data_IF_083625959662
#
_entry.id   IF_083625959662
#
_cell.length_a   1.000
_cell.length_b   1.000
_cell.length_c   1.000
_cell.angle_alpha   90.00
_cell.angle_beta   90.00
_cell.angle_gamma   90.00
#
_symmetry.space_group_name_H-M   'P 1'
#
loop_
_entity.id
_entity.type
_entity.pdbx_description
1 polymer ?
#
# COMPACT_ATOMS: atom_id res chain seq x y z
N UNK A 1 39.70 22.89 3.47
CA UNK A 1 38.59 23.21 3.92
C UNK A 1 38.68 24.11 5.14
N UNK A 2 37.50 25.26 5.29
CA UNK A 2 37.66 25.99 6.47
C UNK A 2 37.23 25.46 7.68
N UNK A 3 36.85 24.29 7.62
CA UNK A 3 36.62 23.56 8.71
C UNK A 3 35.14 23.16 9.54
N UNK A 4 34.95 22.45 10.10
CA UNK A 4 33.53 22.15 10.91
C UNK A 4 33.41 22.28 12.22
N UNK A 5 32.85 22.80 13.14
CA UNK A 5 32.59 22.70 14.73
C UNK A 5 31.18 22.26 14.83
N UNK A 6 31.49 21.41 16.04
CA UNK A 6 30.26 20.69 16.47
C UNK A 6 30.06 21.58 18.13
N UNK A 7 29.10 21.83 18.56
CA UNK A 7 28.93 22.88 19.75
C UNK A 7 29.99 23.86 20.18
N UNK A 8 30.75 24.42 19.29
CA UNK A 8 31.97 24.99 19.42
C UNK A 8 33.13 24.21 19.08
N UNK A 9 33.15 22.99 19.34
CA UNK A 9 34.47 22.15 19.32
C UNK A 9 34.84 22.10 17.80
N UNK A 10 36.12 22.26 17.42
CA UNK A 10 36.46 22.19 15.71
C UNK A 10 36.76 20.38 15.63
N UNK A 11 35.46 19.34 14.74
CA UNK A 11 36.25 18.64 14.54
C UNK A 11 37.44 18.38 13.45
N UNK A 12 38.33 17.22 13.97
CA UNK A 12 39.51 17.08 12.77
C UNK A 12 38.76 16.54 11.15
N UNK A 13 39.77 16.16 10.48
CA UNK A 13 39.20 16.13 9.35
C UNK A 13 39.18 14.12 9.55
N UNK A 14 38.19 13.69 8.96
CA UNK A 14 37.92 12.39 9.07
C UNK A 14 37.10 12.08 10.46
N UNK A 15 37.14 12.92 11.22
CA UNK A 15 36.50 12.47 12.64
C UNK A 15 34.92 12.43 12.37
N UNK A 16 34.69 11.36 12.81
CA UNK A 16 33.46 10.69 12.71
C UNK A 16 32.56 11.55 14.16
N UNK A 17 31.37 12.41 14.11
CA UNK A 17 30.70 12.43 15.25
C UNK A 17 29.39 12.19 15.35
N UNK A 18 29.07 11.31 16.16
CA UNK A 18 27.20 11.54 16.56
C UNK A 18 26.32 13.04 17.09
N UNK A 19 25.74 13.44 16.32
CA UNK A 19 24.56 13.97 16.27
C UNK A 19 23.34 13.64 16.96
N UNK A 20 23.54 14.65 18.10
CA UNK A 20 21.73 14.54 18.98
C UNK A 20 21.07 16.04 18.73
N UNK A 21 20.05 16.02 19.17
CA UNK A 21 18.67 16.82 19.04
C UNK A 21 19.51 18.00 19.98
N UNK A 22 19.16 19.06 19.32
CA UNK A 22 19.86 20.44 19.54
C UNK A 22 21.25 20.80 19.87
N UNK A 23 22.42 19.83 19.29
CA UNK A 23 23.36 20.12 18.95
C UNK A 23 23.50 21.02 17.49
N UNK A 24 24.80 21.77 18.20
CA UNK A 24 25.29 23.17 16.77
C UNK A 24 25.78 23.28 15.87
N UNK A 25 26.01 23.03 14.69
CA UNK A 25 26.89 22.62 13.49
C UNK A 25 27.25 24.18 13.02
N UNK A 26 28.59 24.46 13.35
CA UNK A 26 29.02 25.72 12.40
C UNK A 26 29.81 25.14 11.37
N UNK A 27 29.77 26.03 10.60
CA UNK A 27 30.91 25.70 9.17
C UNK A 27 31.36 27.02 8.89
N UNK A 28 32.77 26.87 8.83
CA UNK A 28 33.97 27.61 8.34
C UNK A 28 34.35 28.74 10.01
N UNK A 29 34.02 28.53 10.90
CA UNK A 29 34.19 29.37 12.15
C UNK A 29 32.97 30.67 12.06
N UNK A 30 31.69 30.57 11.57
CA UNK A 30 31.01 31.63 11.36
C UNK A 30 29.63 32.05 11.87
N UNK A 31 29.53 32.87 13.39
CA UNK A 31 28.60 32.52 13.80
C UNK A 31 27.05 32.69 12.76
N UNK A 32 27.38 33.30 11.57
CA UNK A 32 26.45 32.95 10.51
C UNK A 32 25.82 31.86 9.91
N UNK A 33 26.77 30.40 9.84
CA UNK A 33 26.62 29.32 9.42
C UNK A 33 26.59 28.25 10.44
N UNK A 34 25.85 28.72 11.53
CA UNK A 34 24.92 27.92 12.29
C UNK A 34 23.76 26.96 12.02
N UNK A 35 23.74 26.01 12.55
CA UNK A 35 22.65 24.82 12.11
C UNK A 35 22.52 24.42 13.56
N UNK A 36 21.40 24.16 13.84
CA UNK A 36 20.72 23.58 15.55
C UNK A 36 20.01 22.34 14.94
N UNK A 37 20.65 20.81 15.13
CA UNK A 37 20.11 19.56 14.49
C UNK A 37 18.96 19.70 15.49
N UNK A 38 17.65 19.48 14.71
CA UNK A 38 16.31 19.60 14.87
C UNK A 38 16.22 18.10 15.33
N UNK A 39 15.97 17.36 14.72
CA UNK A 39 16.14 15.96 14.02
C UNK A 39 17.27 15.09 13.93
N UNK A 40 16.57 13.89 14.56
CA UNK A 40 18.53 12.64 14.40
C UNK A 40 17.84 11.64 13.31
N UNK A 41 16.55 11.64 13.42
CA UNK A 41 15.66 10.14 12.62
C UNK A 41 16.53 9.65 11.64
N UNK A 42 16.42 8.92 10.67
CA UNK A 42 16.82 8.64 9.57
C UNK A 42 16.38 9.50 8.27
N UNK A 43 16.75 10.25 6.96
CA UNK A 43 16.42 10.86 5.85
C UNK A 43 15.10 10.05 5.45
N UNK A 44 14.09 10.83 5.64
CA UNK A 44 12.41 10.62 4.99
C UNK A 44 11.98 11.15 3.91
N UNK A 45 10.96 10.94 2.98
CA UNK A 45 11.08 11.84 1.88
C UNK A 45 9.75 12.89 2.60
N UNK A 46 9.72 14.45 1.71
CA UNK A 46 8.97 14.98 2.21
C UNK A 46 8.71 16.04 1.33
N UNK A 47 7.61 16.94 1.89
CA UNK A 47 7.13 18.10 0.93
C UNK A 47 7.44 19.09 1.78
N UNK A 48 8.86 20.38 1.08
CA UNK A 48 8.73 21.25 1.06
C UNK A 48 7.95 22.30 1.12
N UNK A 49 7.62 23.52 1.90
CA UNK A 49 6.96 24.54 1.57
C UNK A 49 8.02 25.68 0.37
N UNK A 50 7.37 26.12 -0.61
CA UNK A 50 8.00 26.91 -1.40
C UNK A 50 7.16 28.27 -1.41
N UNK A 51 8.23 29.46 -1.00
CA UNK A 51 7.93 30.91 -0.64
C UNK A 51 6.69 30.71 0.32
N UNK A 52 6.82 30.06 1.66
CA UNK A 52 5.73 30.44 2.13
C UNK A 52 6.03 29.81 4.07
N UNK A 53 5.25 30.19 4.99
CA UNK A 53 6.03 30.04 6.16
C UNK A 53 5.04 28.46 6.72
N UNK A 54 5.06 27.56 5.80
CA UNK A 54 5.06 26.15 6.69
C UNK A 54 5.67 25.12 7.15
N UNK A 55 5.49 24.50 8.27
CA UNK A 55 6.58 23.20 8.43
C UNK A 55 6.89 22.25 6.95
N UNK A 56 8.20 21.80 7.00
CA UNK A 56 7.74 20.32 6.23
C UNK A 56 6.94 19.31 6.63
N UNK A 57 5.87 18.84 5.28
CA UNK A 57 5.48 17.21 5.96
C UNK A 57 6.62 16.39 5.67
N UNK A 58 6.37 15.36 6.51
CA UNK A 58 7.00 14.14 6.38
C UNK A 58 6.17 13.26 5.83
N UNK A 59 6.42 12.38 4.70
CA UNK A 59 6.03 11.42 3.98
C UNK A 59 5.99 9.88 4.61
N UNK A 60 4.80 9.51 4.52
CA UNK A 60 4.57 8.06 4.30
C UNK A 60 4.03 7.67 3.43
N UNK A 61 4.23 5.38 3.05
CA UNK A 61 4.56 5.07 2.05
C UNK A 61 3.07 4.97 1.41
N UNK A 62 1.67 6.15 2.07
CA UNK A 62 0.75 6.14 1.72
C UNK A 62 0.62 7.75 2.62
N UNK A 63 0.37 8.94 1.91
CA UNK A 63 0.03 10.14 2.20
C UNK A 63 -1.32 10.68 2.20
N UNK A 64 -2.35 10.71 2.94
CA UNK A 64 -3.12 11.70 2.56
C UNK A 64 -3.21 13.10 2.89
N UNK A 65 -2.94 14.03 1.98
CA UNK A 65 -2.68 15.32 2.23
C UNK A 65 -3.85 16.46 2.64
N UNK A 66 -3.76 16.49 3.90
CA UNK A 66 -4.90 17.56 4.69
C UNK A 66 -5.24 18.67 3.48
N UNK A 67 -6.33 19.27 3.19
CA UNK A 67 -6.85 19.79 2.98
C UNK A 67 -7.23 20.84 4.65
N UNK A 68 -7.71 21.45 5.39
CA UNK A 68 -8.56 22.45 5.88
C UNK A 68 -9.68 22.48 5.56
N UNK A 69 -10.00 22.38 4.09
CA UNK A 69 -11.57 22.26 3.12
C UNK A 69 -11.91 21.07 2.37
N UNK A 70 -11.15 20.46 1.86
CA UNK A 70 -11.28 19.05 1.40
C UNK A 70 -9.93 17.94 1.20
N UNK A 71 -9.77 16.77 1.13
CA UNK A 71 -9.08 15.64 1.49
C UNK A 71 -8.74 15.14 0.41
N UNK A 72 -8.44 15.84 -0.28
CA UNK A 72 -8.43 15.31 -2.04
C UNK A 72 -7.59 15.10 -2.48
N UNK A 73 -5.94 15.21 -2.26
CA UNK A 73 -4.77 14.38 -2.51
C UNK A 73 -3.95 13.36 -1.90
N UNK A 74 -4.13 11.95 -2.52
CA UNK A 74 -3.35 10.62 -1.99
C UNK A 74 -1.93 10.55 -2.60
N UNK A 75 -0.85 11.03 -2.02
CA UNK A 75 0.44 10.40 -2.08
C UNK A 75 1.02 9.42 -2.14
N UNK A 76 1.22 8.23 -2.92
CA UNK A 76 1.79 6.24 -2.42
C UNK A 76 3.12 6.75 -3.40
N UNK A 77 3.60 5.78 -2.73
CA UNK A 77 5.13 5.41 -2.90
C UNK A 77 5.22 3.88 -3.38
N UNK A 78 5.34 3.41 -4.55
CA UNK A 78 6.00 2.27 -5.26
C UNK A 78 7.12 1.82 -5.30
N UNK A 79 7.03 0.84 -4.64
CA UNK A 79 8.43 -0.32 -3.82
C UNK A 79 8.66 -1.05 -4.88
N UNK A 80 8.33 -0.79 -5.95
CA UNK A 80 8.50 -1.62 -7.40
C UNK A 80 9.30 -0.40 -8.34
N UNK A 81 9.01 0.52 -8.97
CA UNK A 81 9.15 1.57 -9.23
C UNK A 81 10.11 2.48 -8.53
N UNK A 82 10.02 2.79 -7.02
CA UNK A 82 10.65 2.91 -6.50
C UNK A 82 10.50 4.50 -6.54
N UNK A 83 9.39 5.44 -7.07
CA UNK A 83 8.69 6.16 -7.51
C UNK A 83 7.46 6.71 -6.45
N UNK A 84 6.94 8.36 -6.60
CA UNK A 84 5.91 8.76 -6.03
C UNK A 84 4.76 9.23 -6.87
N UNK A 85 3.31 8.73 -6.48
CA UNK A 85 2.31 8.66 -7.29
C UNK A 85 1.45 9.98 -6.81
N UNK A 86 0.97 10.59 -7.38
CA UNK A 86 -0.30 11.52 -6.79
C UNK A 86 -1.86 11.07 -7.37
N UNK A 87 -2.42 10.98 -6.24
CA UNK A 87 -3.55 10.59 -6.94
C UNK A 87 -4.35 11.92 -6.34
N UNK A 88 -5.31 12.44 -7.50
CA UNK A 88 -6.48 13.79 -7.08
C UNK A 88 -7.88 13.00 -6.94
N UNK A 89 -8.02 13.16 -5.56
CA UNK A 89 -9.35 12.47 -5.28
C UNK A 89 -10.55 13.06 -5.63
N UNK A 90 -11.92 12.91 -6.72
CA UNK A 90 -12.78 13.50 -6.93
C UNK A 90 -13.93 13.29 -6.37
N UNK A 91 -14.76 14.05 -6.73
CA UNK A 91 -16.20 14.37 -5.73
C UNK A 91 -17.17 13.62 -6.74
N UNK A 92 -16.96 13.74 -7.96
CA UNK A 92 -17.16 13.31 -8.58
C UNK A 92 -16.58 11.35 -8.97
N UNK A 93 -17.36 10.51 -8.28
CA UNK A 93 -17.36 9.16 -8.37
C UNK A 93 -17.63 8.65 -9.30
N UNK A 94 -17.95 9.10 -10.64
CA UNK A 94 -17.93 8.63 -12.43
C UNK A 94 -16.69 8.34 -13.00
N UNK A 95 -15.94 9.40 -12.61
CA UNK A 95 -14.52 10.02 -13.01
C UNK A 95 -13.52 8.91 -12.52
N UNK A 96 -13.11 8.50 -14.01
CA UNK A 96 -11.43 8.16 -13.36
C UNK A 96 -10.77 8.63 -12.24
N UNK A 97 -9.83 8.45 -10.93
CA UNK A 97 -8.67 9.33 -10.59
C UNK A 97 -7.96 9.51 -11.41
N UNK A 98 -7.57 10.94 -11.39
CA UNK A 98 -6.34 11.51 -12.39
C UNK A 98 -4.98 10.83 -11.39
N UNK A 99 -4.33 10.17 -11.77
CA UNK A 99 -3.00 9.59 -11.15
C UNK A 99 -1.77 10.31 -11.73
N UNK A 100 -0.77 10.59 -11.68
CA UNK A 100 0.33 10.88 -11.88
C UNK A 100 1.70 10.32 -11.48
N UNK A 101 2.81 10.05 -11.93
CA UNK A 101 4.15 9.69 -11.12
C UNK A 101 4.73 10.84 -10.91
N UNK A 102 5.61 11.11 -9.59
CA UNK A 102 6.39 12.59 -9.46
C UNK A 102 7.79 12.03 -9.23
N UNK A 103 8.60 13.07 -10.02
CA UNK A 103 9.73 12.83 -10.09
C UNK A 103 10.16 13.52 -8.81
N UNK A 104 11.56 13.59 -8.14
CA UNK A 104 12.32 14.44 -6.92
C UNK A 104 12.15 15.61 -7.63
N UNK A 105 11.90 16.71 -6.60
CA UNK A 105 12.01 18.22 -7.01
C UNK A 105 10.39 18.62 -7.77
N UNK A 106 9.58 17.59 -7.81
CA UNK A 106 8.05 18.40 -8.40
C UNK A 106 7.59 19.04 -7.56
N UNK A 107 6.76 20.15 -7.92
CA UNK A 107 5.80 20.95 -7.74
C UNK A 107 4.56 20.58 -7.58
N UNK A 108 4.02 20.47 -5.98
CA UNK A 108 2.48 20.52 -6.31
C UNK A 108 1.77 21.42 -5.47
N UNK A 109 0.68 21.60 -6.00
CA UNK A 109 -0.59 22.62 -5.39
C UNK A 109 -1.23 21.70 -4.67
N UNK A 110 -1.03 22.84 -3.54
CA UNK A 110 -2.17 21.79 -2.01
C UNK A 110 -2.99 23.40 -1.53
N UNK A 111 -4.18 23.28 -1.54
CA UNK A 111 -4.82 24.27 -0.87
C UNK A 111 -4.54 26.00 -1.46
N UNK A 112 -3.83 25.92 -2.89
CA UNK A 112 -3.28 27.32 -3.33
C UNK A 112 -1.61 27.73 -3.08
N UNK A 113 -1.54 26.63 -1.64
CA UNK A 113 0.15 26.17 -1.32
C UNK A 113 0.99 26.04 -2.70
N UNK A 114 2.11 25.97 -2.72
CA UNK A 114 3.29 25.35 -3.87
C UNK A 114 3.59 24.68 -2.72
N UNK A 115 4.11 23.21 -2.46
CA UNK A 115 4.62 22.13 -2.29
C UNK A 115 5.82 21.88 -3.05
N UNK A 116 7.09 21.72 -2.87
CA UNK A 116 8.53 20.75 -3.32
C UNK A 116 8.12 18.90 -3.18
N UNK A 117 8.56 18.39 -3.69
CA UNK A 117 8.41 16.69 -3.03
C UNK A 117 10.16 16.87 -2.75
N UNK A 118 10.78 16.06 -1.72
CA UNK A 118 12.01 16.19 -1.87
C UNK A 118 12.30 14.26 -1.70
N UNK A 119 12.80 13.74 -2.44
CA UNK A 119 13.15 12.25 -2.31
C UNK A 119 14.47 12.26 -1.48
N UNK A 120 14.53 11.70 -0.26
CA UNK A 120 15.77 11.64 0.68
C UNK A 120 15.64 10.21 0.89
N UNK A 121 15.08 9.22 0.23
CA UNK A 121 15.61 7.64 1.07
C UNK A 121 16.70 6.97 0.16
N UNK A 122 17.72 6.53 1.08
CA UNK A 122 18.16 6.11 0.08
C UNK A 122 17.99 4.57 -0.29
N UNK A 123 18.11 4.17 -1.52
CA UNK A 123 18.11 2.76 -2.14
C UNK A 123 18.97 1.48 -1.97
N UNK A 124 20.05 2.01 -0.45
CA UNK A 124 21.09 1.38 -0.10
C UNK A 124 20.86 0.68 1.26
N UNK A 125 19.81 0.28 1.71
CA UNK A 125 19.65 -0.96 3.00
C UNK A 125 19.26 -1.93 2.28
N UNK A 126 20.42 -2.68 2.87
CA UNK A 126 20.36 -4.05 2.23
C UNK A 126 18.61 -4.31 3.54
N UNK A 127 17.51 -4.53 2.75
CA UNK A 127 16.36 -5.27 4.09
C UNK A 127 17.34 -6.36 4.12
N UNK A 128 16.75 -6.92 5.27
CA UNK A 128 16.58 -8.43 5.60
C UNK A 128 15.66 -8.82 5.05
N UNK A 129 15.73 -10.04 4.05
CA UNK A 129 14.61 -10.35 3.35
C UNK A 129 13.69 -11.39 4.54
N UNK A 130 12.68 -10.15 5.01
CA UNK A 130 11.45 -11.42 5.09
C UNK A 130 10.93 -11.35 4.14
N UNK A 131 10.42 -13.40 4.09
CA UNK A 131 9.74 -13.49 3.34
C UNK A 131 8.18 -12.35 2.67
N UNK A 132 8.60 -11.75 1.29
CA UNK A 132 7.82 -10.65 1.12
C UNK A 132 6.40 -10.80 0.24
N UNK A 133 5.32 -11.09 0.45
CA UNK A 133 4.05 -11.31 -0.20
C UNK A 133 5.03 -10.32 -1.05
N UNK A 134 4.24 -11.32 -2.02
CA UNK A 134 4.85 -10.90 -3.53
C UNK A 134 3.78 -10.33 -4.41
N UNK A 135 2.39 -10.92 -4.08
CA UNK A 135 0.84 -10.60 -4.66
C UNK A 135 0.41 -10.36 -3.83
N UNK A 136 -0.75 -9.59 -4.00
CA UNK A 136 -2.07 -9.59 -3.49
C UNK A 136 -3.08 -10.59 -3.77
N UNK A 137 -2.49 -12.22 -4.79
CA UNK A 137 -3.24 -13.31 -4.95
C UNK A 137 -3.07 -14.01 -3.59
N UNK A 138 -1.67 -14.11 -3.36
CA UNK A 138 -1.45 -14.75 -1.94
C UNK A 138 -2.07 -14.53 -0.10
N UNK A 139 -2.81 -13.15 -0.69
CA UNK A 139 -3.52 -12.72 0.75
C UNK A 139 -5.13 -13.54 0.73
N UNK A 140 -5.42 -14.24 1.82
CA UNK A 140 -6.76 -14.46 2.08
C UNK A 140 -7.66 -13.80 3.41
N UNK A 141 -8.67 -13.70 3.37
CA UNK A 141 -9.42 -12.85 4.42
C UNK A 141 -10.34 -13.63 5.19
N UNK A 142 -10.50 -13.40 6.45
CA UNK A 142 -11.27 -13.56 6.97
C UNK A 142 -12.56 -12.24 7.75
N UNK A 143 -13.53 -12.40 6.98
CA UNK A 143 -14.68 -11.80 7.43
C UNK A 143 -15.25 -11.95 8.49
N UNK A 144 -15.30 -11.22 9.58
CA UNK A 144 -16.84 -11.83 10.64
C UNK A 144 -17.63 -10.55 11.37
N UNK A 145 -18.49 -10.37 10.59
CA UNK A 145 -19.83 -9.88 10.87
C UNK A 145 -20.42 -9.93 11.92
N UNK A 146 -20.98 -9.19 12.70
CA UNK A 146 -21.95 -9.10 13.65
C UNK A 146 -23.72 -9.33 12.94
N UNK A 147 -24.38 -10.13 13.64
CA UNK A 147 -25.73 -9.81 13.33
C UNK A 147 -26.47 -8.63 12.95
N UNK A 148 -26.20 -7.82 13.47
CA UNK A 148 -27.01 -6.62 13.16
C UNK A 148 -26.39 -5.96 12.23
N UNK A 149 -24.58 -6.36 11.42
CA UNK A 149 -23.82 -5.69 10.50
C UNK A 149 -23.18 -4.60 11.47
N UNK A 150 -23.40 -4.23 12.82
CA UNK A 150 -22.76 -2.83 13.17
C UNK A 150 -21.28 -2.90 13.17
N UNK A 151 -20.42 -3.97 13.06
CA UNK A 151 -18.90 -4.58 13.67
C UNK A 151 -18.75 -5.66 12.31
N UNK A 152 -17.47 -4.96 11.73
CA UNK A 152 -16.71 -6.47 11.10
C UNK A 152 -15.38 -6.54 11.47
N UNK A 153 -15.16 -7.74 11.77
CA UNK A 153 -13.64 -7.91 12.15
C UNK A 153 -13.14 -8.80 10.98
N UNK A 154 -11.59 -8.37 10.39
CA UNK A 154 -11.16 -8.75 9.49
C UNK A 154 -9.74 -9.15 10.05
N UNK A 155 -9.43 -10.55 9.48
CA UNK A 155 -7.68 -11.10 9.87
C UNK A 155 -7.46 -11.77 8.72
N UNK A 156 -6.01 -11.02 7.94
CA UNK A 156 -5.36 -11.36 6.75
C UNK A 156 -5.36 -12.47 7.03
N UNK A 157 -4.74 -13.32 6.13
CA UNK A 157 -3.50 -14.18 6.03
C UNK A 157 -2.57 -14.47 5.06
N UNK A 158 -0.93 -14.28 5.22
CA UNK A 158 -0.25 -14.04 4.52
C UNK A 158 0.89 -15.53 4.56
N UNK A 159 0.38 -16.22 3.51
CA UNK A 159 1.24 -17.63 4.00
C UNK A 159 0.68 -18.16 5.39
N UNK A 160 1.71 -18.80 6.15
CA UNK A 160 1.44 -19.36 7.65
C UNK A 160 1.24 -17.84 8.66
N UNK A 161 1.17 -16.79 8.54
CA UNK A 161 1.17 -15.82 8.87
C UNK A 161 0.05 -15.13 8.85
N UNK A 162 -0.73 -14.58 10.32
CA UNK A 162 -1.83 -13.93 10.41
C UNK A 162 -1.85 -13.17 11.08
N UNK A 163 -2.48 -12.06 10.44
CA UNK A 163 -2.87 -10.44 11.19
C UNK A 163 -4.03 -10.09 11.25
N UNK A 164 -4.07 -9.73 12.46
CA UNK A 164 -5.53 -9.16 13.03
C UNK A 164 -5.61 -7.40 13.13
N UNK A 165 -6.44 -7.81 11.93
CA UNK A 165 -6.89 -5.83 11.31
C UNK A 165 -7.96 -5.18 12.21
N UNK A 166 -8.43 -6.01 13.10
CA UNK A 166 -9.06 -5.52 14.29
C UNK A 166 -10.58 -5.37 14.14
N UNK A 167 -11.42 -4.71 14.80
CA UNK A 167 -12.30 -4.43 14.18
C UNK A 167 -12.32 -2.38 13.85
N UNK A 168 -12.83 -2.37 12.82
CA UNK A 168 -12.56 -0.93 11.89
C UNK A 168 -14.09 -0.49 11.05
N UNK A 169 -14.05 0.87 11.25
CA UNK A 169 -15.64 1.36 10.27
C UNK A 169 -15.45 1.20 9.25
N UNK A 170 -14.12 1.05 8.37
CA UNK A 170 -14.16 0.65 6.62
C UNK A 170 -13.51 -0.61 6.62
N UNK A 171 -13.86 -1.71 7.29
CA UNK A 171 -14.37 -2.73 7.08
C UNK A 171 -15.36 -3.44 6.39
N UNK A 172 -16.61 -2.84 6.82
CA UNK A 172 -17.61 -3.04 6.52
C UNK A 172 -18.05 -2.97 4.93
N UNK A 173 -17.38 -1.98 4.26
CA UNK A 173 -17.14 -1.50 2.92
C UNK A 173 -16.03 -2.86 2.06
N UNK A 174 -15.63 -3.06 2.77
CA UNK A 174 -14.33 -4.63 1.99
C UNK A 174 -15.47 -5.82 2.21
N UNK A 175 -16.05 -5.68 3.36
CA UNK A 175 -17.01 -6.93 3.52
C UNK A 175 -18.09 -7.18 2.07
N UNK A 176 -18.61 -5.64 2.04
CA UNK A 176 -19.75 -5.34 0.53
C UNK A 176 -19.17 -5.75 -0.79
N UNK A 177 -18.01 -4.96 -0.59
CA UNK A 177 -17.12 -5.58 -1.96
C UNK A 177 -16.78 -6.99 -1.79
N UNK A 178 -16.34 -7.70 -1.12
CA UNK A 178 -16.60 -8.84 -0.76
C UNK A 178 -17.45 -10.26 -1.14
N UNK A 179 -18.77 -9.79 -0.80
CA UNK A 179 -19.94 -10.33 -1.06
C UNK A 179 -20.56 -10.25 -2.36
N UNK A 180 -19.73 -9.01 -2.87
CA UNK A 180 -20.55 -9.03 -4.59
C UNK A 180 -19.92 -9.81 -5.33
N UNK A 181 -18.15 -9.91 -5.23
CA UNK A 181 -17.15 -10.67 -5.85
C UNK A 181 -17.73 -12.12 -5.49
N UNK A 182 -17.81 -12.43 -4.27
CA UNK A 182 -18.65 -14.29 -4.11
C UNK A 182 -19.92 -13.92 -4.92
N UNK A 183 -20.75 -13.04 -5.26
CA UNK A 183 -21.60 -13.66 -6.04
C UNK A 183 -21.47 -13.62 -7.46
N UNK A 184 -20.34 -13.02 -7.80
CA UNK A 184 -20.29 -13.01 -9.02
C UNK A 184 -19.20 -14.03 -9.57
N UNK A 185 -18.56 -14.58 -8.95
CA UNK A 185 -18.14 -16.37 -8.75
C UNK A 185 -19.09 -17.14 -8.68
N UNK A 186 -20.11 -17.34 -8.25
CA UNK A 186 -21.49 -17.86 -7.52
C UNK A 186 -21.74 -18.01 -9.04
N UNK A 187 -22.25 -16.93 -9.77
CA UNK A 187 -22.67 -16.52 -11.00
C UNK A 187 -21.77 -17.10 -12.33
N UNK A 188 -20.47 -17.44 -11.86
CA UNK A 188 -19.78 -18.07 -12.93
C UNK A 188 -19.04 -16.66 -14.34
N UNK A 189 -18.80 -15.72 -13.72
CA UNK A 189 -18.56 -14.42 -13.97
C UNK A 189 -16.99 -14.79 -14.50
N UNK A 190 -16.32 -14.27 -15.24
CA UNK A 190 -14.72 -14.09 -15.47
C UNK A 190 -14.02 -13.50 -14.29
N UNK A 191 -12.99 -13.85 -13.84
CA UNK A 191 -12.12 -13.24 -13.16
C UNK A 191 -12.03 -11.51 -13.26
N UNK A 192 -12.00 -11.15 -14.44
CA UNK A 192 -11.54 -9.40 -14.61
C UNK A 192 -13.17 -8.87 -14.49
N UNK A 193 -14.30 -9.24 -14.31
CA UNK A 193 -15.94 -8.96 -14.54
C UNK A 193 -16.03 -9.16 -12.92
N UNK A 194 -15.32 -10.44 -12.16
CA UNK A 194 -15.91 -10.12 -11.08
C UNK A 194 -15.65 -8.96 -9.86
N UNK A 195 -17.10 -8.57 -8.90
CA UNK A 195 -16.77 -7.87 -7.61
C UNK A 195 -16.77 -6.43 -8.18
N UNK A 196 -17.31 -6.01 -9.22
CA UNK A 196 -17.28 -4.76 -9.43
C UNK A 196 -18.35 -4.30 -9.11
N UNK A 197 -18.53 -2.95 -8.43
CA UNK A 197 -19.83 -2.36 -8.04
C UNK A 197 -19.41 -0.80 -8.63
N UNK A 198 -20.23 -0.02 -9.33
CA UNK A 198 -20.53 1.51 -9.12
C UNK A 198 -20.13 2.17 -7.80
N UNK A 199 -19.19 3.04 -7.84
CA UNK A 199 -18.50 3.91 -6.69
C UNK A 199 -19.64 4.68 -6.16
N UNK A 200 -20.72 5.61 -7.20
CA UNK A 200 -21.86 5.87 -6.47
C UNK A 200 -23.00 4.83 -5.90
N UNK A 201 -23.23 3.66 -6.22
CA UNK A 201 -23.97 2.94 -5.64
C UNK A 201 -23.61 2.16 -4.11
N UNK A 202 -22.54 1.99 -4.42
CA UNK A 202 -21.66 1.81 -3.28
C UNK A 202 -21.89 2.80 -2.17
N UNK A 203 -21.44 4.15 -2.54
CA UNK A 203 -21.86 5.09 -1.60
C UNK A 203 -23.50 5.67 -1.48
N UNK A 204 -23.95 5.47 -1.98
CA UNK A 204 -25.62 5.16 -1.53
C UNK A 204 -26.00 4.53 -0.84
N UNK A 205 -25.52 2.86 -0.72
CA UNK A 205 -26.33 2.00 -0.43
C UNK A 205 -25.12 1.49 1.49
N UNK A 206 -24.13 2.55 1.16
CA UNK A 206 -23.26 2.56 2.90
C UNK A 206 -24.21 4.30 3.11
N UNK A 207 -25.05 4.48 2.68
CA UNK A 207 -25.31 6.30 3.52
C UNK A 207 -23.68 6.63 3.42
N UNK A 208 -23.07 7.01 2.32
CA UNK A 208 -21.98 7.99 2.42
C UNK A 208 -22.11 9.15 1.42
N UNK A 209 -21.46 9.85 1.41
CA UNK A 209 -20.96 10.90 0.33
C UNK A 209 -19.77 10.85 -0.79
N UNK A 210 -19.65 11.32 -1.27
CA UNK A 210 -17.91 10.40 -2.09
C UNK A 210 -16.99 11.35 -1.54
N UNK A 211 -16.62 12.33 -0.70
CA UNK A 211 -15.54 12.13 0.37
C UNK A 211 -15.59 11.32 1.26
N UNK A 212 -16.28 10.75 1.99
CA UNK A 212 -16.42 9.75 3.18
C UNK A 212 -16.48 8.06 2.33
N UNK A 213 -16.88 8.39 1.27
CA UNK A 213 -16.19 6.82 0.67
C UNK A 213 -14.43 6.93 -0.04
N UNK A 214 -14.36 7.99 -0.39
CA UNK A 214 -12.64 8.28 -0.58
C UNK A 214 -12.22 8.04 1.18
N UNK A 215 -12.52 9.03 1.57
CA UNK A 215 -11.65 8.82 2.92
C UNK A 215 -11.64 6.80 3.62
N UNK A 216 -12.81 6.25 3.08
CA UNK A 216 -13.02 4.88 3.83
C UNK A 216 -11.93 3.89 2.78
N UNK A 217 -11.94 4.28 1.66
CA UNK A 217 -11.32 3.72 0.93
C UNK A 217 -9.67 3.78 1.32
N UNK A 218 -9.61 5.25 1.32
CA UNK A 218 -7.93 5.37 1.72
C UNK A 218 -6.92 4.80 3.00
N UNK A 219 -8.70 4.95 4.14
CA UNK A 219 -8.00 3.98 5.44
C UNK A 219 -8.04 2.68 5.18
N UNK A 220 -8.84 2.21 4.47
CA UNK A 220 -8.44 0.48 4.14
C UNK A 220 -7.21 0.49 3.46
N UNK A 221 -6.74 0.96 2.40
CA UNK A 221 -5.45 0.83 1.75
C UNK A 221 -3.96 1.65 3.04
N UNK A 222 -4.58 2.38 3.44
CA UNK A 222 -3.54 2.93 4.33
C UNK A 222 -3.18 1.60 5.66
N UNK A 223 -4.08 1.06 6.26
CA UNK A 223 -4.03 0.18 6.68
C UNK A 223 -3.03 -1.33 6.50
N UNK A 224 -4.03 -1.28 5.30
CA UNK A 224 -2.73 -2.65 4.15
C UNK A 224 -1.63 -2.30 4.70
N UNK A 225 -0.95 -1.00 3.95
CA UNK A 225 0.35 -0.38 3.52
C UNK A 225 1.25 -0.35 4.90
N UNK A 226 0.32 -0.51 5.99
CA UNK A 226 1.33 -0.36 7.17
C UNK A 226 1.67 -2.14 8.09
N UNK A 227 0.08 -2.92 7.89
CA UNK A 227 0.39 -4.09 7.93
C UNK A 227 1.05 -4.99 7.05
N UNK A 228 1.60 -4.38 5.60
CA UNK A 228 2.65 -5.38 5.52
C UNK A 228 3.83 -4.66 5.01
N UNK A 229 4.00 -3.28 5.79
CA UNK A 229 5.35 -2.41 5.56
C UNK A 229 5.55 -2.12 3.54
N UNK A 230 4.33 -1.38 3.60
CA UNK A 230 4.35 -1.39 1.38
C UNK A 230 4.78 -2.41 0.97
N UNK A 231 4.92 -4.02 1.46
CA UNK A 231 5.32 -4.91 0.53
C UNK A 231 4.20 -4.81 -0.29
N UNK A 232 4.24 -5.79 -1.65
CA UNK A 232 3.27 -6.15 -2.68
C UNK A 232 2.41 -4.54 -3.18
N UNK A 233 2.19 -4.28 -3.99
CA UNK A 233 1.14 -3.17 -4.12
C UNK A 233 -0.04 -2.78 -3.18
N UNK A 234 0.09 -2.99 -1.75
CA UNK A 234 -1.25 -3.21 -0.63
C UNK A 234 -1.62 -1.80 -0.75
N UNK A 235 -1.56 -0.94 -1.36
CA UNK A 235 -2.38 0.23 -1.82
C UNK A 235 -3.64 0.18 -3.17
N UNK A 236 -3.42 -1.67 -3.50
CA UNK A 236 -4.12 -1.70 -4.72
C UNK A 236 -5.15 -2.78 -4.15
N UNK A 237 -5.19 -2.80 -2.77
CA UNK A 237 -6.31 -3.79 -2.21
C UNK A 237 -7.92 -3.51 -2.75
N UNK A 238 -7.94 -2.42 -2.79
CA UNK A 238 -8.89 -1.50 -3.37
C UNK A 238 -8.94 -1.27 -4.70
N UNK A 239 -9.26 -1.73 -5.87
CA UNK A 239 -9.29 -1.70 -7.42
C UNK A 239 -10.08 -0.60 -8.28
N UNK A 240 -9.95 0.02 -8.69
CA UNK A 240 -10.74 1.90 -9.16
C UNK A 240 -10.46 0.96 -10.58
N UNK A 241 -11.55 1.16 -11.19
CA UNK A 241 -11.65 1.61 -13.17
C UNK A 241 -12.94 1.80 -13.21
N UNK A 242 -12.64 3.37 -14.19
CA UNK A 242 -13.94 3.69 -15.08
C UNK A 242 -15.21 4.24 -13.65
N UNK A 243 -15.20 4.08 -13.01
CA UNK A 243 -16.00 4.62 -11.60
C UNK A 243 -16.47 3.45 -10.80
N UNK A 244 -15.78 2.29 -11.08
CA UNK A 244 -16.00 1.32 -10.43
C UNK A 244 -14.61 0.51 -8.95
N UNK A 245 -15.55 -0.27 -8.25
CA UNK A 245 -14.40 -0.36 -7.08
C UNK A 245 -14.83 -1.35 -7.36
N UNK A 246 -13.62 -2.51 -6.37
CA UNK A 246 -13.74 -3.89 -6.31
C UNK A 246 -12.60 -4.43 -5.53
N UNK A 247 -12.73 -5.50 -4.91
CA UNK A 247 -11.97 -6.03 -3.61
C UNK A 247 -10.94 -6.70 -4.47
N UNK A 248 -9.64 -6.83 -4.37
CA UNK A 248 -8.86 -7.10 -5.15
C UNK A 248 -8.79 -8.58 -4.90
N UNK A 249 -8.47 -9.35 -3.51
CA UNK A 249 -8.36 -10.62 -3.54
C UNK A 249 -9.68 -10.94 -4.06
N UNK A 250 -9.06 -12.45 -4.15
CA UNK A 250 -10.20 -13.68 -4.54
C UNK A 250 -10.59 -14.72 -3.62
N UNK A 251 -9.40 -14.76 -2.76
CA UNK A 251 -9.69 -15.82 -1.50
C UNK A 251 -10.33 -14.92 0.11
N UNK A 252 -11.02 -15.33 0.11
CA UNK A 252 -11.36 -14.77 1.41
C UNK A 252 -12.96 -15.79 1.66
N UNK A 253 -13.01 -15.75 3.39
CA UNK A 253 -14.21 -15.96 4.23
C UNK A 253 -15.06 -15.41 4.69
N UNK A 254 -16.40 -15.24 4.77
CA UNK A 254 -17.30 -14.66 5.36
C UNK A 254 -18.01 -15.36 6.50
N UNK A 255 -18.41 -15.04 7.57
CA UNK A 255 -19.28 -15.27 8.61
C UNK A 255 -20.04 -13.93 8.92
N UNK A 256 -21.20 -14.45 9.24
CA UNK A 256 -22.27 -13.47 9.69
C UNK A 256 -22.49 -14.18 11.27
N UNK A 257 -22.25 -13.99 12.26
CA UNK A 257 -22.33 -14.05 13.62
C UNK A 257 -21.39 -15.85 13.62
N UNK A 258 -22.14 -16.72 13.81
CA UNK A 258 -21.59 -18.52 13.86
C UNK A 258 -22.50 -19.03 12.43
N UNK A 259 -22.55 -18.49 11.48
CA UNK A 259 -23.34 -18.64 10.18
C UNK A 259 -22.37 -18.32 9.10
N UNK A 260 -21.41 -19.21 8.67
CA UNK A 260 -20.35 -19.39 7.34
C UNK A 260 -21.92 -18.66 5.41
N UNK A 261 -21.52 -17.24 5.41
CA UNK A 261 -22.23 -17.13 4.71
C UNK A 261 -21.08 -17.50 3.20
N UNK A 262 -20.29 -17.61 2.79
CA UNK A 262 -19.22 -18.07 1.55
C UNK A 262 -18.25 -18.26 2.24
N UNK A 263 -16.98 -19.28 1.27
CA UNK A 263 -15.68 -19.57 1.48
C UNK A 263 -15.03 -19.94 0.32
N UNK A 264 -14.58 -18.85 -0.29
CA UNK A 264 -13.63 -18.77 -1.60
C UNK A 264 -12.50 -19.66 -1.71
N UNK A 265 -11.69 -19.52 -0.30
CA UNK A 265 -10.15 -19.78 -0.40
C UNK A 265 -10.17 -21.12 -0.70
N UNK A 266 -10.59 -22.37 -0.89
CA UNK A 266 -11.14 -23.69 -1.62
C UNK A 266 -10.76 -23.40 -3.02
N UNK A 267 -11.21 -22.54 -3.66
CA UNK A 267 -11.26 -22.46 -5.16
C UNK A 267 -9.95 -22.25 -5.75
N UNK A 268 -9.38 -21.59 -5.05
CA UNK A 268 -7.68 -21.12 -5.66
C UNK A 268 -7.18 -22.72 -5.17
N UNK A 269 -6.90 -23.74 -4.73
CA UNK A 269 -6.32 -24.61 -4.59
C UNK A 269 -6.79 -25.50 -5.54
N UNK A 270 -7.75 -25.27 -6.08
CA UNK A 270 -7.93 -26.96 -7.26
C UNK A 270 -7.74 -26.15 -8.72
N UNK A 271 -7.06 -24.92 -8.93
CA UNK A 271 -6.86 -24.21 -9.72
C UNK A 271 -5.71 -24.26 -9.92
N UNK A 272 -4.77 -25.02 -8.77
CA UNK A 272 -3.36 -24.69 -8.89
C UNK A 272 -2.32 -26.51 -9.54
N UNK A 273 -3.51 -27.02 -9.47
CA UNK A 273 -3.29 -28.51 -10.05
C UNK A 273 -2.54 -28.09 -11.49
N UNK A 274 -0.97 -28.48 -11.73
CA UNK A 274 -0.62 -28.45 -13.17
C UNK A 274 -1.14 -29.83 -13.63
N UNK A 275 -1.99 -29.66 -14.64
CA UNK A 275 -2.25 -31.23 -15.80
C UNK A 275 -1.65 -32.04 -16.06
N UNK A 276 -0.39 -32.37 -15.43
CA UNK A 276 0.85 -33.56 -15.86
C UNK A 276 0.09 -34.96 -15.71
N UNK A 277 -0.73 -35.12 -16.50
CA UNK A 277 -1.18 -36.26 -17.39
C UNK A 277 -1.13 -36.47 -18.75
N UNK A 278 -0.45 -36.38 -19.32
CA UNK A 278 0.06 -36.61 -20.76
C UNK A 278 1.79 -36.91 -20.70
N UNK A 279 2.35 -38.25 -20.37
CA UNK A 279 3.27 -38.78 -21.30
C UNK A 279 4.21 -39.49 -20.57
N UNK A 280 3.46 -40.82 -19.93
CA UNK A 280 4.03 -42.10 -19.77
C UNK A 280 3.55 -43.42 -20.62
N UNK A 281 3.41 -43.53 -21.67
CA UNK A 281 3.32 -44.79 -22.63
C UNK A 281 4.02 -44.48 -24.24
N UNK A 282 5.25 -44.73 -24.13
CA UNK A 282 5.66 -45.29 -24.97
C UNK A 282 7.76 -45.12 -24.78
N UNK A 283 8.43 -45.64 -24.80
CA UNK A 283 9.25 -46.24 -24.54
C UNK A 283 9.84 -47.55 -23.99
N UNK A 284 9.30 -48.77 -24.05
CA UNK A 284 9.75 -49.73 -23.96
C UNK A 284 9.79 -51.06 -24.72
N UNK A 285 10.44 -50.93 -25.63
CA UNK A 285 11.23 -52.18 -26.25
C UNK A 285 12.76 -51.69 -27.53
N UNK A 286 13.46 -52.79 -27.10
CA UNK A 286 14.78 -52.75 -27.99
C UNK A 286 16.01 -52.40 -26.75
N UNK A 287 16.07 -52.90 -25.94
CA UNK A 287 17.72 -54.21 -26.08
C UNK A 287 17.67 -54.88 -25.36
N UNK A 288 17.65 -56.14 -26.25
CA UNK A 288 18.66 -57.53 -25.81
C UNK A 288 18.75 -57.89 -27.50
N UNK A 289 20.03 -58.29 -27.28
CA UNK A 289 20.71 -58.91 -28.03
C UNK A 289 22.57 -58.41 -28.83
N UNK A 290 22.90 -58.73 -27.82
CA UNK A 290 24.51 -59.40 -28.72
C UNK A 290 25.67 -59.23 -27.52
N UNK A 291 25.84 -60.66 -27.37
CA UNK A 291 27.22 -61.28 -26.83
C UNK A 291 27.51 -61.92 -28.20
N UNK A 292 28.73 -61.81 -28.39
CA UNK A 292 29.82 -63.00 -28.70
C UNK A 292 30.49 -62.16 -29.96
N UNK A 293 31.74 -62.24 -29.94
CA UNK A 293 33.41 -63.03 -29.69
C UNK A 293 34.30 -61.45 -29.46
#
# INVERSE_FOLDING_TARGET
SNGTWLNGNKLSREQVAQLNVGDVITFAGKSNNAFEVFDVSPPCDCLIPVAHNSDAIQLEYLHLLPSQKSQNIVLSYNNQTYSWWQEILDDNLNQPISASELDDQAYLDIDGLTWQLQINRSIAETQLLRPSVTSLDELSFLFQTSLDEESTHVVMQSGEEQIDLLVRSHHYLMLTLARQRAKDMQAGLDDSEQGWVYAEHLAKDLGLDASHLNIQIYRIRKQFVDALNNACESNNIIERNAGKLRLASKSFCIHKGDKMECDTRQVSLLEAEPNDSYNMSQNITSYAGQRAH
#
